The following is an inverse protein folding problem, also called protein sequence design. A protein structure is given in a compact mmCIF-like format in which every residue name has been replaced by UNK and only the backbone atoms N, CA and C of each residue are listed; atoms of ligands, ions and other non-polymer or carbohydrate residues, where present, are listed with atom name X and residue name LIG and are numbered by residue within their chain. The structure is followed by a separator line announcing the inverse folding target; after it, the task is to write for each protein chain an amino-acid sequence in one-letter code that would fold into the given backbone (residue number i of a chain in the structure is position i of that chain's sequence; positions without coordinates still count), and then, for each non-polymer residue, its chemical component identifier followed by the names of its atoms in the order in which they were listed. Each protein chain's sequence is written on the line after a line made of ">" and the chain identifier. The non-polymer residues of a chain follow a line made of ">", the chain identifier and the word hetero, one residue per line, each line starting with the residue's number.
data_IF_873765720413
#
_entry.id   IF_873765720413
#
_cell.length_a   1.000
_cell.length_b   1.000
_cell.length_c   1.000
_cell.angle_alpha   90.00
_cell.angle_beta   90.00
_cell.angle_gamma   90.00
#
_symmetry.space_group_name_H-M   'P 1'
#
loop_
_entity.id
_entity.type
_entity.pdbx_description
1 polymer ?
#
# COMPACT_ATOMS: atom_id res chain seq x y z
N UNK A 1 -7.75 1.04 -6.96
CA UNK A 1 -6.90 1.47 -5.74
C UNK A 1 -5.95 2.84 -6.52
N UNK A 2 -5.18 3.95 -5.49
CA UNK A 2 -4.39 5.06 -5.65
C UNK A 2 -3.36 5.15 -5.15
N UNK A 3 -2.43 5.70 -6.08
CA UNK A 3 -0.86 6.05 -5.02
C UNK A 3 -1.64 7.00 -4.02
N UNK A 4 -0.90 7.06 -2.86
CA UNK A 4 -1.08 7.94 -1.66
C UNK A 4 -0.65 9.33 -2.03
N UNK A 5 0.25 8.95 -2.53
CA UNK A 5 1.51 10.23 -2.75
C UNK A 5 1.03 11.22 -4.02
N UNK A 6 0.95 10.62 -5.21
CA UNK A 6 0.63 11.56 -6.60
C UNK A 6 -0.72 11.40 -6.97
N UNK A 7 -1.47 10.36 -6.28
CA UNK A 7 -2.95 10.14 -6.62
C UNK A 7 -3.16 9.76 -7.98
N UNK A 8 -2.21 8.83 -8.60
CA UNK A 8 -2.16 8.07 -10.04
C UNK A 8 -3.10 6.64 -9.52
N UNK A 9 -3.90 6.27 -10.11
CA UNK A 9 -4.51 5.20 -10.29
C UNK A 9 -3.78 3.59 -10.49
N UNK A 10 -3.67 3.15 -9.50
CA UNK A 10 -2.83 1.65 -10.01
C UNK A 10 -3.65 0.98 -10.39
N UNK A 11 -2.71 -0.03 -11.48
CA UNK A 11 -3.18 -0.88 -12.11
C UNK A 11 -3.35 -2.58 -11.47
N UNK A 12 -4.23 -3.02 -11.36
CA UNK A 12 -4.20 -4.48 -10.85
C UNK A 12 -2.85 -5.45 -10.97
N UNK A 13 -1.79 -5.42 -12.70
CA UNK A 13 -0.94 -5.46 -12.70
C UNK A 13 0.55 -4.70 -12.33
N UNK A 14 0.58 -3.69 -11.93
CA UNK A 14 1.41 -2.60 -11.20
C UNK A 14 1.68 -3.17 -10.22
N UNK A 15 3.08 -2.62 -10.18
CA UNK A 15 3.55 -3.17 -8.48
C UNK A 15 3.81 -2.35 -7.76
N UNK A 16 3.39 -2.62 -6.27
CA UNK A 16 3.30 -1.34 -5.22
C UNK A 16 3.41 -1.69 -4.23
N UNK A 17 4.31 -0.44 -3.40
CA UNK A 17 4.85 -0.64 -1.99
C UNK A 17 3.90 0.06 -0.74
N UNK A 18 4.11 -0.67 -0.13
CA UNK A 18 3.44 -0.40 1.07
C UNK A 18 4.33 0.06 2.26
N UNK A 19 4.16 1.11 2.57
CA UNK A 19 5.32 1.43 3.66
C UNK A 19 4.42 1.49 5.30
N UNK A 20 4.69 1.16 6.21
CA UNK A 20 4.30 0.96 7.40
C UNK A 20 5.14 0.84 8.50
N UNK A 21 4.11 1.43 9.91
CA UNK A 21 5.25 1.55 10.90
C UNK A 21 5.32 0.46 11.65
N UNK A 22 6.33 -0.32 11.64
CA UNK A 22 6.33 -1.95 12.26
C UNK A 22 6.08 -2.19 13.80
N UNK A 23 5.92 -0.73 14.44
CA UNK A 23 5.02 -0.68 15.80
C UNK A 23 3.60 -0.73 15.96
N UNK A 24 2.77 -0.33 14.68
CA UNK A 24 1.53 -0.68 14.70
C UNK A 24 0.83 -1.88 14.14
N UNK A 25 1.95 -2.65 13.83
CA UNK A 25 1.75 -3.94 13.15
C UNK A 25 1.40 -5.06 14.63
N UNK A 26 0.38 -4.97 15.19
CA UNK A 26 -0.59 -6.14 16.34
C UNK A 26 -1.28 -6.59 15.75
N UNK A 27 -1.06 -8.45 15.55
CA UNK A 27 -2.26 -9.22 15.80
C UNK A 27 -2.39 -9.64 14.36
N UNK A 28 -3.26 -10.75 14.17
CA UNK A 28 -3.75 -11.00 13.16
C UNK A 28 -4.89 -10.47 12.19
N UNK A 29 -4.76 -10.75 10.65
CA UNK A 29 -5.63 -9.76 10.21
C UNK A 29 -5.60 -10.84 9.09
N UNK A 30 -6.52 -10.15 8.12
CA UNK A 30 -6.75 -10.63 6.37
C UNK A 30 -6.01 -10.07 5.54
N UNK A 31 -4.96 -10.43 5.01
CA UNK A 31 -3.88 -10.15 4.22
C UNK A 31 -4.21 -9.20 3.48
N UNK A 32 -5.44 -9.48 2.54
CA UNK A 32 -6.05 -8.73 1.42
C UNK A 32 -6.81 -7.54 1.86
N UNK A 33 -7.91 -7.52 2.65
CA UNK A 33 -8.36 -6.60 4.00
C UNK A 33 -7.29 -5.32 4.14
N UNK A 34 -6.60 -6.30 4.67
CA UNK A 34 -4.81 -5.23 5.33
C UNK A 34 -4.77 -4.23 4.74
N UNK A 35 -4.17 -5.23 3.08
CA UNK A 35 -3.13 -4.57 2.50
C UNK A 35 -4.17 -2.85 1.60
N UNK A 36 -5.61 -3.49 1.52
CA UNK A 36 -6.21 -2.62 1.37
C UNK A 36 -6.83 -0.71 1.85
N UNK A 37 -5.98 -1.32 3.15
CA UNK A 37 -6.17 0.27 4.22
C UNK A 37 -4.60 0.81 4.38
N UNK A 38 -3.54 -0.23 3.69
CA UNK A 38 -2.62 0.61 3.99
C UNK A 38 -2.23 2.14 3.17
N UNK A 39 -1.22 2.34 3.25
CA UNK A 39 -0.44 3.27 2.55
C UNK A 39 0.07 3.15 1.10
N UNK A 40 -0.43 3.19 0.31
CA UNK A 40 0.11 2.29 -1.03
C UNK A 40 0.73 3.20 -1.98
N UNK A 41 1.82 3.03 -2.56
CA UNK A 41 2.58 3.90 -3.44
C UNK A 41 2.60 2.93 -4.30
N UNK A 42 2.74 4.08 -6.01
CA UNK A 42 3.48 3.40 -6.96
C UNK A 42 4.83 3.47 -7.37
N UNK A 43 5.77 2.21 -7.85
CA UNK A 43 6.80 2.15 -8.28
C UNK A 43 7.69 3.92 -7.85
N UNK A 44 7.30 4.96 -8.99
CA UNK A 44 7.96 6.07 -8.77
C UNK A 44 7.55 7.01 -7.55
N UNK A 45 6.90 6.46 -6.97
CA UNK A 45 6.79 7.45 -5.43
C UNK A 45 7.43 6.18 -4.32
N UNK A 46 7.58 4.82 -4.39
CA UNK A 46 7.80 4.01 -3.58
C UNK A 46 9.78 4.72 -2.62
N UNK A 47 10.26 5.57 -3.66
CA UNK A 47 11.55 6.26 -3.55
C UNK A 47 11.72 7.60 -2.36
#
# INVERSE_FOLDING_TARGET
>A
MTCSKCGKTLNNDENITIKINTKELKGYTHLSSWADAQYKLCENCSE
#
